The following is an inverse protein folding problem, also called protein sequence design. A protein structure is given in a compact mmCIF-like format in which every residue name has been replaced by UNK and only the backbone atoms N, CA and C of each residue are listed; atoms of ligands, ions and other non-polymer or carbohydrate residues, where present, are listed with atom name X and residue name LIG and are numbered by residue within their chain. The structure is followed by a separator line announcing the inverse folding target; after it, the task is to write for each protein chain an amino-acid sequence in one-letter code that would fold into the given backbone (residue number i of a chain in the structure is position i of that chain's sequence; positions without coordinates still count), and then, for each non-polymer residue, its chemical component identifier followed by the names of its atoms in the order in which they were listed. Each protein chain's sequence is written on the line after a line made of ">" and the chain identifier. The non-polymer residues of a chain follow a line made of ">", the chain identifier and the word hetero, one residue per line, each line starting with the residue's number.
data_IF_329976618054
#
_entry.id   IF_329976618054
#
_cell.length_a   1.000
_cell.length_b   1.000
_cell.length_c   1.000
_cell.angle_alpha   90.00
_cell.angle_beta   90.00
_cell.angle_gamma   90.00
#
_symmetry.space_group_name_H-M   'P 1'
#
loop_
_entity.id
_entity.type
_entity.pdbx_description
1 polymer ?
#
# COMPACT_ATOMS: atom_id res chain seq x y z
N UNK A 1 -5.85 -12.78 -8.61
CA UNK A 1 -5.30 -12.30 -7.90
C UNK A 1 -6.56 -10.91 -7.31
N UNK A 2 -6.10 -10.48 -5.89
CA UNK A 2 -6.84 -9.19 -5.31
C UNK A 2 -6.77 -8.27 -6.34
N UNK A 3 -7.59 -7.26 -6.33
CA UNK A 3 -7.34 -5.96 -6.81
C UNK A 3 -8.35 -4.81 -5.99
N UNK A 4 -8.36 -3.31 -6.61
CA UNK A 4 -8.96 -2.40 -6.25
C UNK A 4 -10.22 -2.67 -6.15
N UNK A 5 -11.17 -2.20 -5.04
CA UNK A 5 -12.96 -2.73 -4.89
C UNK A 5 -12.91 -3.96 -4.22
N UNK A 6 -11.82 -4.74 -3.95
CA UNK A 6 -12.02 -6.18 -3.49
C UNK A 6 -12.34 -6.13 -1.72
N UNK A 7 -12.68 -4.91 -0.80
CA UNK A 7 -12.66 -4.74 0.02
C UNK A 7 -11.39 -4.78 1.11
N UNK A 8 -10.15 -5.15 0.48
CA UNK A 8 -8.94 -4.75 1.43
C UNK A 8 -8.84 -3.50 2.07
N UNK A 9 -8.96 -2.68 1.85
CA UNK A 9 -9.56 -1.24 2.82
C UNK A 9 -9.91 -1.54 3.96
N UNK A 10 -11.31 -2.28 3.84
CA UNK A 10 -12.12 -2.65 4.81
C UNK A 10 -11.57 -3.70 6.21
N UNK A 11 -11.19 -5.11 5.54
CA UNK A 11 -10.26 -5.98 6.17
C UNK A 11 -9.02 -5.44 6.98
N UNK A 12 -8.01 -4.64 5.98
CA UNK A 12 -7.02 -3.76 6.25
C UNK A 12 -7.41 -2.93 8.17
N UNK A 13 -8.56 -2.13 7.91
CA UNK A 13 -9.21 -1.27 8.81
C UNK A 13 -9.38 -1.96 10.21
N UNK A 14 -9.65 -3.53 10.31
CA UNK A 14 -9.52 -4.68 11.03
C UNK A 14 -8.15 -4.53 12.27
N UNK A 15 -7.02 -4.68 11.36
CA UNK A 15 -5.40 -4.68 11.59
C UNK A 15 -5.20 -3.62 12.23
N UNK A 16 -5.73 -2.29 11.35
CA UNK A 16 -5.09 -1.19 11.92
C UNK A 16 -5.64 -0.49 13.40
N UNK A 17 -6.88 -1.16 13.65
CA UNK A 17 -7.01 -1.05 14.87
C UNK A 17 -6.84 -1.73 16.09
N UNK A 18 -5.75 -2.54 15.91
CA UNK A 18 -4.95 -3.60 16.87
C UNK A 18 -3.98 -2.97 17.04
N UNK A 19 -3.54 -2.56 18.39
CA UNK A 19 -2.39 -2.41 19.31
C UNK A 19 -1.19 -2.66 19.07
N UNK A 20 -1.81 -4.17 18.74
CA UNK A 20 -0.09 -5.05 18.64
C UNK A 20 0.53 -5.35 17.11
N UNK A 21 -0.43 -4.90 16.07
CA UNK A 21 -0.23 -5.08 14.86
C UNK A 21 -0.01 -3.44 14.19
N UNK A 22 1.87 -3.61 13.66
CA UNK A 22 2.28 -2.42 12.53
C UNK A 22 1.63 -3.01 10.78
N UNK A 23 0.49 -2.25 11.09
CA UNK A 23 -0.28 -2.36 9.89
C UNK A 23 0.23 -0.81 8.82
N UNK A 24 0.54 -1.60 7.38
CA UNK A 24 0.70 -0.38 6.24
C UNK A 24 -0.16 -0.82 5.51
N UNK A 25 -0.62 0.24 4.78
CA UNK A 25 -1.68 0.59 3.63
C UNK A 25 -0.97 0.52 2.42
N UNK A 26 -1.18 -0.59 1.34
CA UNK A 26 -0.28 0.03 -0.09
C UNK A 26 1.31 0.73 -0.30
N UNK A 27 2.01 0.02 0.63
CA UNK A 27 3.64 0.46 0.52
C UNK A 27 4.06 0.15 -0.66
N UNK A 28 3.61 -0.65 -1.98
CA UNK A 28 3.93 -1.00 -2.89
C UNK A 28 3.42 -0.20 -4.33
N UNK A 29 3.20 1.02 -3.86
CA UNK A 29 2.29 1.87 -4.67
C UNK A 29 3.90 2.50 -5.04
N UNK A 30 4.53 3.10 -4.31
CA UNK A 30 6.23 3.76 -4.55
C UNK A 30 6.79 3.10 -5.23
N UNK A 31 6.74 1.73 -5.06
CA UNK A 31 7.58 0.68 -6.05
C UNK A 31 6.47 0.66 -7.63
N UNK A 32 5.39 0.33 -7.77
CA UNK A 32 4.77 0.99 -9.07
C UNK A 32 4.94 2.21 -9.92
N UNK A 33 5.12 3.38 -9.33
CA UNK A 33 5.36 4.81 -9.81
C UNK A 33 6.69 4.72 -10.64
N UNK A 34 7.58 4.06 -9.67
CA UNK A 34 8.97 4.18 -9.88
C UNK A 34 9.78 3.51 -10.71
N UNK A 35 9.09 1.72 -10.86
CA UNK A 35 9.04 0.96 -12.38
C UNK A 35 8.26 0.87 -13.11
N UNK A 36 8.86 1.05 -14.09
CA UNK A 36 7.94 1.23 -15.36
C UNK A 36 7.56 -0.36 -15.77
N UNK A 37 6.11 -0.02 -15.42
CA UNK A 37 5.58 -1.61 -16.48
C UNK A 37 5.20 -1.47 -17.30
N UNK A 38 6.53 -2.18 -18.42
CA UNK A 38 6.27 -2.12 -19.76
C UNK A 38 5.51 -3.62 -20.01
N UNK A 39 4.52 -3.71 -20.48
CA UNK A 39 3.65 -5.15 -20.60
C UNK A 39 4.62 -5.75 -21.90
N UNK A 40 5.12 -6.93 -21.05
CA UNK A 40 5.81 -7.65 -22.36
C UNK A 40 7.25 -8.21 -22.43
N UNK A 41 8.04 -7.06 -21.59
CA UNK A 41 9.63 -7.25 -21.47
C UNK A 41 10.16 -7.68 -20.55
N UNK A 42 11.31 -8.09 -20.26
CA UNK A 42 12.08 -9.07 -19.58
C UNK A 42 12.00 -7.88 -18.14
N UNK A 43 11.74 -6.57 -17.98
CA UNK A 43 11.39 -6.11 -16.54
C UNK A 43 10.41 -6.33 -16.10
N UNK A 44 9.23 -7.26 -16.30
CA UNK A 44 8.03 -8.03 -15.92
C UNK A 44 8.90 -9.05 -14.92
N UNK A 45 9.44 -9.91 -14.65
CA UNK A 45 10.28 -10.15 -14.09
C UNK A 45 11.38 -9.57 -13.60
N UNK A 46 11.67 -8.95 -13.88
CA UNK A 46 12.73 -7.64 -12.86
C UNK A 46 11.63 -7.03 -11.78
N UNK A 47 10.43 -6.24 -12.31
CA UNK A 47 9.57 -6.04 -11.32
C UNK A 47 9.13 -6.78 -10.37
N UNK A 48 8.96 -7.98 -10.64
CA UNK A 48 8.56 -9.04 -8.98
C UNK A 48 9.53 -9.63 -8.13
N UNK A 49 10.56 -9.64 -8.87
CA UNK A 49 12.15 -9.41 -8.18
C UNK A 49 11.98 -8.41 -6.78
N UNK A 50 12.09 -7.22 -7.34
CA UNK A 50 11.63 -5.94 -6.56
C UNK A 50 10.61 -6.09 -5.65
N UNK A 51 9.51 -6.25 -6.21
CA UNK A 51 8.43 -6.60 -5.26
C UNK A 51 8.44 -7.40 -3.83
N UNK A 52 8.90 -8.78 -4.04
CA UNK A 52 9.39 -10.06 -3.19
C UNK A 52 10.48 -9.29 -2.24
N UNK A 53 11.70 -8.73 -2.82
CA UNK A 53 12.80 -8.30 -2.03
C UNK A 53 12.21 -6.93 -0.91
N UNK A 54 11.33 -5.96 -1.43
CA UNK A 54 10.72 -4.79 -1.01
C UNK A 54 9.54 -5.59 0.18
N UNK A 55 9.10 -6.93 -0.24
CA UNK A 55 7.57 -7.53 0.96
C UNK A 55 8.85 -7.72 2.13
N UNK A 56 9.94 -8.58 1.56
CA UNK A 56 10.69 -9.45 2.42
C UNK A 56 11.49 -8.58 3.21
N UNK A 57 11.73 -7.46 3.07
CA UNK A 57 12.32 -6.35 4.11
C UNK A 57 11.52 -5.52 5.01
N UNK A 58 10.28 -5.29 4.47
CA UNK A 58 9.53 -4.47 4.87
C UNK A 58 8.68 -5.88 6.15
N UNK A 59 8.68 -6.72 6.30
CA UNK A 59 8.45 -7.66 6.83
C UNK A 59 9.13 -7.88 8.17
N UNK A 60 10.80 -7.66 8.06
CA UNK A 60 11.72 -7.70 8.86
C UNK A 60 11.63 -6.09 9.74
N UNK A 61 10.72 -5.66 9.10
CA UNK A 61 10.62 -3.87 9.95
C UNK A 61 11.59 -3.26 9.33
N UNK A 62 12.43 -3.62 7.85
CA UNK A 62 13.23 -2.89 7.35
C UNK A 62 12.50 -1.96 6.19
N UNK A 63 12.29 -0.59 6.77
CA UNK A 63 11.67 0.30 6.17
C UNK A 63 12.34 1.23 5.25
N UNK A 64 13.74 1.36 5.24
CA UNK A 64 14.73 2.39 4.37
C UNK A 64 14.63 1.39 3.25
N UNK A 65 13.92 0.38 2.83
CA UNK A 65 13.95 -0.50 1.24
C UNK A 65 12.86 0.58 1.17
N UNK A 66 12.37 1.35 1.34
CA UNK A 66 11.29 1.73 0.56
C UNK A 66 11.93 3.34 -0.01
N UNK A 67 12.59 4.45 0.65
CA UNK A 67 13.04 5.19 0.55
C UNK A 67 13.78 5.75 -0.96
N UNK A 68 14.56 4.84 -1.92
CA UNK A 68 14.43 4.90 -3.19
C UNK A 68 13.55 4.68 -3.79
N UNK A 69 12.43 4.26 -3.57
CA UNK A 69 10.97 4.79 -4.55
C UNK A 69 10.08 5.81 -4.26
N UNK A 70 10.78 6.67 -3.03
CA UNK A 70 10.12 7.65 -2.96
C UNK A 70 10.47 9.00 -3.31
N UNK A 71 9.38 9.86 -4.13
CA UNK A 71 9.69 11.10 -4.73
C UNK A 71 8.92 12.36 -3.83
N UNK A 72 9.48 12.85 -3.78
CA UNK A 72 10.71 13.64 -3.73
C UNK A 72 11.60 12.54 -2.97
N UNK A 73 12.69 12.50 -3.09
CA UNK A 73 13.91 11.41 -2.52
C UNK A 73 14.20 12.02 -1.00
N UNK A 74 13.94 11.09 0.13
CA UNK A 74 14.06 11.07 1.78
C UNK A 74 15.31 12.12 1.90
N UNK A 75 15.10 13.06 2.55
CA UNK A 75 16.50 13.82 3.38
C UNK A 75 16.61 13.25 4.42
N UNK A 76 17.47 12.05 4.64
CA UNK A 76 17.98 11.01 5.58
C UNK A 76 17.35 11.42 6.92
N UNK A 77 16.90 10.80 8.02
CA UNK A 77 15.84 9.95 7.58
C UNK A 77 14.60 9.86 7.61
N UNK A 78 14.03 11.90 6.82
CA UNK A 78 12.98 12.06 6.70
C UNK A 78 12.43 11.67 5.48
N UNK A 79 10.88 12.00 5.65
CA UNK A 79 10.46 11.86 4.59
C UNK A 79 8.84 12.36 4.62
N UNK A 80 8.43 13.21 3.45
CA UNK A 80 7.12 13.82 3.74
C UNK A 80 6.68 13.47 2.67
N UNK A 81 6.19 12.38 2.22
CA UNK A 81 5.67 11.83 0.80
C UNK A 81 5.80 9.90 1.08
N UNK A 82 4.77 9.56 2.52
CA UNK A 82 4.96 8.02 2.81
C UNK A 82 3.50 8.25 1.98
N UNK A 83 2.98 7.10 1.22
CA UNK A 83 1.74 7.16 0.36
C UNK A 83 0.32 6.47 1.15
N UNK A 84 -0.22 7.55 1.33
CA UNK A 84 -1.77 7.35 2.40
C UNK A 84 -1.17 7.30 3.69
N UNK A 85 -0.23 7.54 4.45
CA UNK A 85 0.06 7.37 5.39
C UNK A 85 -0.93 7.78 7.15
N UNK A 86 -1.41 8.56 6.56
CA UNK A 86 -2.70 8.70 7.41
C UNK A 86 -3.48 7.44 7.37
N UNK A 87 -3.72 6.19 6.58
CA UNK A 87 -4.59 5.50 7.19
C UNK A 87 -4.04 4.28 7.23
N UNK A 88 -2.33 4.21 8.34
CA UNK A 88 -1.90 3.36 8.77
C UNK A 88 -1.51 4.64 10.32
N UNK A 89 -2.44 3.88 11.49
CA UNK A 89 -2.15 4.11 13.01
C UNK A 89 -0.80 4.54 13.11
N UNK A 90 -0.12 3.80 13.06
CA UNK A 90 0.85 2.86 13.68
C UNK A 90 2.18 4.39 13.11
N UNK A 91 1.87 4.77 11.96
CA UNK A 91 2.69 5.86 11.60
C UNK A 91 2.19 7.34 12.02
N UNK A 92 0.83 6.95 12.90
CA UNK A 92 0.58 8.46 13.10
C UNK A 92 0.38 8.72 14.45
N UNK A 93 0.92 7.69 15.67
CA UNK A 93 1.24 7.64 16.95
C UNK A 93 2.20 7.16 17.69
N UNK A 94 2.42 8.03 18.63
CA UNK A 94 3.94 8.02 19.05
C UNK A 94 5.08 6.62 18.92
N UNK A 95 6.32 6.66 18.98
CA UNK A 95 6.83 7.63 18.69
C UNK A 95 7.08 8.29 17.32
N UNK A 96 6.51 7.83 16.40
CA UNK A 96 6.30 7.74 14.78
C UNK A 96 5.95 9.25 14.64
N UNK A 97 4.33 9.52 15.27
CA UNK A 97 4.35 11.26 15.29
C UNK A 97 5.00 12.03 15.60
N UNK A 98 6.66 12.58 15.18
CA UNK A 98 7.07 13.45 15.58
C UNK A 98 6.40 15.28 15.64
N UNK A 99 6.39 16.42 16.25
CA UNK A 99 6.18 17.45 16.91
C UNK A 99 6.04 18.13 15.08
N UNK A 100 4.86 19.24 14.62
CA UNK A 100 4.33 19.46 13.73
C UNK A 100 5.96 20.40 13.27
N UNK A 101 6.70 20.41 12.18
CA UNK A 101 7.09 21.21 11.32
C UNK A 101 6.51 22.41 10.32
N UNK A 102 6.57 23.20 10.76
CA UNK A 102 6.00 24.61 10.31
C UNK A 102 6.84 24.96 8.90
N UNK A 103 6.07 25.11 7.61
CA UNK A 103 6.09 25.26 6.03
C UNK A 103 6.64 23.74 5.38
N UNK A 104 6.76 22.98 6.23
CA UNK A 104 6.73 21.52 5.13
C UNK A 104 5.09 20.96 4.88
N UNK A 105 5.03 20.41 3.82
CA UNK A 105 4.03 20.29 2.92
C UNK A 105 4.15 18.39 3.04
N UNK A 106 2.99 17.91 3.65
CA UNK A 106 3.08 16.80 3.60
C UNK A 106 1.29 16.19 2.97
N UNK A 107 1.61 15.61 2.04
CA UNK A 107 0.41 14.84 0.84
C UNK A 107 -0.72 14.28 1.91
N UNK A 108 -0.37 13.37 2.68
CA UNK A 108 -0.97 12.21 3.29
C UNK A 108 -0.78 12.18 4.36
N UNK A 109 -0.90 13.58 5.24
CA UNK A 109 -1.25 13.60 6.43
C UNK A 109 -2.08 12.79 7.72
N UNK A 110 -1.49 12.45 8.88
CA UNK A 110 -2.55 12.10 9.71
C UNK A 110 -3.83 12.71 10.10
N UNK A 111 -4.94 11.94 9.81
CA UNK A 111 -6.37 12.74 10.30
C UNK A 111 -6.32 13.57 11.39
N UNK A 112 -5.95 12.60 12.53
CA UNK A 112 -6.67 12.84 13.93
C UNK A 112 -5.17 13.59 14.75
N UNK A 113 -4.12 14.08 14.43
CA UNK A 113 -3.23 14.30 14.67
C UNK A 113 -2.14 15.13 13.74
N UNK A 114 -1.65 16.28 14.30
CA UNK A 114 -0.85 17.10 13.48
C UNK A 114 0.85 16.78 13.88
N UNK A 115 1.61 15.69 12.85
CA UNK A 115 2.15 14.93 12.90
C UNK A 115 3.22 15.72 12.06
N UNK A 116 4.86 15.98 12.26
CA UNK A 116 5.71 16.28 11.20
C UNK A 116 6.12 14.82 10.45
N UNK A 117 7.24 15.66 9.35
CA UNK A 117 7.27 14.59 8.33
C UNK A 117 7.52 13.30 8.86
N UNK A 118 7.96 11.70 8.31
CA UNK A 118 7.53 10.40 8.76
C UNK A 118 9.07 10.42 8.57
N UNK A 119 9.68 10.05 10.03
CA UNK A 119 10.89 9.76 10.16
C UNK A 119 10.92 8.11 10.06
N UNK A 120 12.11 7.77 8.96
CA UNK A 120 11.74 6.29 8.88
C UNK A 120 12.19 5.07 10.01
N UNK A 121 13.93 5.86 10.36
CA UNK A 121 14.07 4.98 11.59
C UNK A 121 12.87 4.81 12.80
N UNK A 122 12.32 5.79 13.01
CA UNK A 122 11.22 5.97 14.37
C UNK A 122 10.17 4.55 13.97
N UNK A 123 9.66 5.27 12.47
CA UNK A 123 8.88 3.88 12.11
C UNK A 123 9.29 2.11 11.99
N UNK A 124 10.24 2.74 11.35
CA UNK A 124 10.95 1.11 11.81
C UNK A 124 11.21 0.46 13.14
N UNK A 125 11.87 1.17 13.82
CA UNK A 125 11.36 0.59 15.46
C UNK A 125 10.44 0.55 15.94
N UNK A 126 9.23 1.62 15.46
CA UNK A 126 8.11 1.28 16.00
C UNK A 126 6.90 -0.09 15.27
N UNK A 127 7.92 -0.33 14.39
CA UNK A 127 7.10 -1.62 13.69
C UNK A 127 7.80 -2.93 14.72
N UNK A 128 9.33 -2.92 14.92
CA UNK A 128 9.84 -4.02 15.80
C UNK A 128 9.45 -4.04 16.78
N UNK A 129 8.76 -3.00 17.32
CA UNK A 129 8.21 -3.37 19.01
C UNK A 129 6.29 -3.85 18.85
N UNK A 130 6.16 -4.18 17.66
CA UNK A 130 4.73 -4.29 17.88
C UNK A 130 4.89 -6.18 17.17
N UNK A 131 4.10 -6.80 17.53
CA UNK A 131 4.16 -8.79 17.75
C UNK A 131 3.69 -9.09 16.41
N UNK A 132 2.76 -7.72 15.29
CA UNK A 132 2.82 -8.65 13.80
C UNK A 132 2.91 -7.16 13.22
N UNK A 133 3.37 -7.78 12.09
CA UNK A 133 3.33 -6.83 10.33
C UNK A 133 2.40 -7.52 9.71
N UNK A 134 1.25 -6.47 9.30
CA UNK A 134 0.15 -6.40 8.24
C UNK A 134 0.55 -5.83 7.16
N UNK A 135 0.52 -5.81 6.22
CA UNK A 135 0.07 -5.26 4.40
C UNK A 135 -0.81 -5.27 3.85
N UNK A 136 -1.35 -4.43 3.54
CA UNK A 136 -2.30 -4.49 2.48
C UNK A 136 -1.55 -3.97 1.14
N UNK A 137 -1.71 -5.01 0.11
CA UNK A 137 -1.56 -4.67 -0.99
C UNK A 137 -2.39 -4.80 -2.30
N UNK A 138 -2.41 -4.47 -3.57
CA UNK A 138 -3.53 -4.92 -4.58
C UNK A 138 -2.43 -4.75 -5.62
N UNK A 139 -1.05 -4.70 -5.78
CA UNK A 139 -0.04 -4.66 -7.01
C UNK A 139 0.19 -5.63 -7.14
N UNK A 140 0.33 -6.96 -6.53
CA UNK A 140 0.96 -7.96 -6.61
C UNK A 140 0.00 -8.95 -7.46
N UNK A 141 0.56 -9.08 -8.93
CA UNK A 141 0.23 -9.68 -9.66
C UNK A 141 -0.23 -11.35 -10.04
N UNK A 142 1.18 -11.74 -9.53
CA UNK A 142 0.82 -13.22 -9.41
C UNK A 142 1.06 -13.76 -8.05
N UNK A 143 0.18 -14.79 -7.77
CA UNK A 143 0.40 -15.34 -6.17
C UNK A 143 1.86 -15.97 -5.84
N UNK A 144 2.37 -16.58 -6.80
CA UNK A 144 3.66 -17.49 -7.10
C UNK A 144 4.97 -16.50 -6.63
N UNK A 145 4.54 -15.09 -6.87
CA UNK A 145 6.09 -14.49 -6.55
C UNK A 145 5.84 -14.70 -4.80
N UNK A 146 5.03 -14.24 -4.22
CA UNK A 146 4.81 -14.63 -2.47
C UNK A 146 5.40 -16.13 -1.81
N UNK A 147 5.53 -17.06 -2.70
CA UNK A 147 6.01 -18.56 -2.44
C UNK A 147 7.43 -18.12 -2.06
N UNK A 148 8.61 -17.46 -2.77
CA UNK A 148 9.84 -17.31 -1.54
C UNK A 148 9.89 -16.64 -0.29
N UNK A 149 8.64 -15.59 -0.08
CA UNK A 149 8.51 -15.17 1.41
C UNK A 149 7.62 -16.41 2.17
N UNK A 150 6.96 -17.30 1.83
CA UNK A 150 6.25 -18.11 2.33
C UNK A 150 7.29 -19.08 2.90
N UNK A 151 8.14 -19.47 2.13
CA UNK A 151 9.11 -20.41 2.70
C UNK A 151 10.54 -19.93 2.91
N UNK A 152 10.43 -18.86 3.36
CA UNK A 152 11.50 -17.93 4.08
C UNK A 152 11.40 -18.41 5.68
N UNK A 153 12.53 -19.04 6.35
CA UNK A 153 12.15 -19.86 7.66
C UNK A 153 12.60 -18.16 8.63
N UNK A 154 12.33 -17.11 8.39
CA UNK A 154 12.82 -16.29 9.38
C UNK A 154 11.55 -15.91 9.18
N UNK A 155 10.52 -15.87 8.81
CA UNK A 155 9.00 -15.22 8.24
C UNK A 155 7.68 -16.10 8.83
N UNK A 156 6.72 -15.52 9.63
CA UNK A 156 5.37 -16.77 9.79
C UNK A 156 4.24 -16.06 8.70
N UNK A 157 4.93 -15.64 7.63
CA UNK A 157 3.74 -15.45 6.66
C UNK A 157 2.33 -15.98 6.73
N UNK A 158 1.15 -14.95 6.78
CA UNK A 158 -0.61 -15.32 6.55
C UNK A 158 -0.39 -14.46 5.32
N UNK A 159 -1.07 -15.31 4.14
CA UNK A 159 -1.98 -14.72 2.93
C UNK A 159 -3.26 -14.63 3.06
N UNK A 160 -3.93 -13.35 3.24
CA UNK A 160 -5.03 -13.45 3.07
C UNK A 160 -5.91 -12.89 1.74
N UNK A 161 -6.13 -13.55 0.69
CA UNK A 161 -6.95 -13.58 -0.64
C UNK A 161 -7.82 -12.97 -0.58
N UNK A 162 -8.18 -11.47 -0.80
CA UNK A 162 -9.62 -11.39 -0.91
C UNK A 162 -10.05 -11.12 -2.25
N UNK A 163 -11.21 -11.98 -2.62
CA UNK A 163 -11.64 -12.56 -3.93
C UNK A 163 -13.39 -11.45 -3.77
N UNK A 164 -14.07 -11.05 -4.64
CA UNK A 164 -15.34 -10.36 -4.84
C UNK A 164 -15.88 -10.33 -6.70
N UNK A 165 -16.95 -10.83 -6.51
CA UNK A 165 -17.92 -10.96 -8.04
C UNK A 165 -17.62 -9.97 -8.77
N UNK A 166 -16.44 -10.01 -9.73
CA UNK A 166 -15.87 -9.08 -10.91
C UNK A 166 -17.19 -8.31 -11.49
N UNK A 167 -18.10 -8.35 -11.75
CA UNK A 167 -19.41 -7.54 -11.99
C UNK A 167 -19.36 -6.93 -10.70
N UNK A 168 -19.50 -6.99 -9.37
CA UNK A 168 -19.54 -6.66 -8.38
C UNK A 168 -18.37 -5.13 -8.49
N UNK A 169 -17.43 -5.92 -8.34
CA UNK A 169 -15.85 -4.96 -8.69
C UNK A 169 -16.38 -4.01 -9.66
N UNK A 170 -16.83 -4.04 -10.47
CA UNK A 170 -17.10 -3.02 -12.03
C UNK A 170 -17.53 -2.33 -11.91
N UNK A 171 -19.07 -2.74 -11.45
CA UNK A 171 -19.81 -1.64 -11.12
C UNK A 171 -19.68 -0.72 -9.80
N UNK A 172 -18.55 -1.11 -8.59
CA UNK A 172 -17.94 -0.27 -7.77
C UNK A 172 -16.74 0.61 -8.47
N UNK A 173 -16.17 0.31 -9.71
CA UNK A 173 -15.11 1.06 -10.31
C UNK A 173 -15.83 1.83 -10.90
N UNK A 174 -16.76 1.68 -11.97
CA UNK A 174 -17.60 2.71 -12.68
C UNK A 174 -18.36 3.98 -11.37
N UNK A 175 -18.56 3.58 -10.37
CA UNK A 175 -18.55 4.68 -9.68
C UNK A 175 -17.27 5.56 -8.98
N UNK A 176 -16.61 4.73 -8.47
CA UNK A 176 -15.42 5.54 -7.64
C UNK A 176 -14.26 5.83 -8.61
N UNK A 177 -14.21 5.38 -9.97
CA UNK A 177 -13.37 6.11 -10.98
C UNK A 177 -13.81 6.52 -12.27
N UNK A 178 -15.27 7.11 -12.26
CA UNK A 178 -16.45 7.70 -13.08
C UNK A 178 -15.21 8.00 -14.27
N UNK A 179 -14.02 8.69 -14.59
CA UNK A 179 -13.58 9.27 -15.64
C UNK A 179 -12.78 7.84 -16.06
N UNK A 180 -12.63 6.67 -16.07
CA UNK A 180 -12.03 5.61 -16.58
C UNK A 180 -12.69 4.84 -17.35
N UNK A 181 -13.90 4.97 -16.94
CA UNK A 181 -15.65 4.27 -17.23
C UNK A 181 -16.46 4.88 -17.76
N UNK A 182 -15.88 5.79 -18.75
CA UNK A 182 -17.17 7.05 -18.96
C UNK A 182 -17.48 6.21 -20.62
N UNK A 183 -16.68 5.87 -21.04
CA UNK A 183 -17.20 4.48 -22.25
C UNK A 183 -18.50 3.87 -22.07
N UNK A 184 -17.93 2.65 -20.43
CA UNK A 184 -19.05 1.85 -19.85
C UNK A 184 -19.83 2.60 -19.72
N UNK A 185 -20.11 3.50 -18.79
CA UNK A 185 -21.51 4.43 -18.63
C UNK A 185 -22.47 5.12 -19.68
N UNK A 186 -21.57 5.49 -20.71
CA UNK A 186 -22.51 5.79 -21.33
C UNK A 186 -23.10 4.32 -22.80
N UNK A 187 -22.53 3.37 -23.10
CA UNK A 187 -23.36 2.55 -23.35
C UNK A 187 -24.13 1.81 -22.22
N UNK A 188 -24.12 1.94 -20.97
CA UNK A 188 -25.44 1.38 -20.27
C UNK A 188 -26.05 2.44 -20.34
N UNK A 189 -26.08 3.39 -20.32
CA UNK A 189 -27.38 4.66 -20.89
C UNK A 189 -28.02 4.39 -21.89
N UNK A 190 -27.15 4.24 -23.34
CA UNK A 190 -27.83 4.00 -24.70
C UNK A 190 -28.49 2.93 -24.95
N UNK A 191 -27.87 2.16 -24.19
CA UNK A 191 -28.64 0.51 -23.85
C UNK A 191 -30.13 0.20 -23.80
N UNK A 192 -30.09 1.23 -22.72
CA UNK A 192 -31.50 1.45 -21.72
C UNK A 192 -32.19 1.88 -22.62
N UNK A 193 -31.72 2.51 -23.75
CA UNK A 193 -33.45 3.59 -24.61
C UNK A 193 -33.54 2.87 -25.19
N UNK A 194 -33.29 1.55 -25.32
CA UNK A 194 -33.49 0.38 -26.35
C UNK A 194 -34.10 -0.60 -26.17
N UNK A 195 -35.11 -0.39 -25.12
CA UNK A 195 -35.88 -1.49 -24.04
C UNK A 195 -37.05 -0.43 -23.65
#
# INVERSE_FOLDING_TARGET
>A
MATTRTGSSFVGEFFNQQGNVFYLFEPLWHIERTVSFEPGGANAVGSALVYRDVLRQLFLCDLYVLEPFITPLPEAPLTQFMFRRGSSRSLCEDPVCTPLVKKVFEKYRCKNRRCGPLNVTLAAEACRRKEHMALKAVRIRQLEFLQPLAEDPRLDLRVIQLVRDPRAVLASRMVAFAGKYESWKRWLAEGQDQL
#
